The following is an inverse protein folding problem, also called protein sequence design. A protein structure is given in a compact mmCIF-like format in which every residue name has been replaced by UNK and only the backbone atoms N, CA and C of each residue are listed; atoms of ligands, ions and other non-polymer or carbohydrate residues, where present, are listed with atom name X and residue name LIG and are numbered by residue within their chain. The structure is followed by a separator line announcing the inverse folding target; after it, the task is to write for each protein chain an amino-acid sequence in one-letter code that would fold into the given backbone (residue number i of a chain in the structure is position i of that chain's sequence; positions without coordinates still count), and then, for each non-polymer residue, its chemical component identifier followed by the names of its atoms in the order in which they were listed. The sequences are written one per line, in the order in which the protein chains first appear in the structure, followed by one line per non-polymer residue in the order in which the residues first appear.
data_IF_518739235434
#
_entry.id   IF_518739235434
#
_cell.length_a   1.000
_cell.length_b   1.000
_cell.length_c   1.000
_cell.angle_alpha   90.00
_cell.angle_beta   90.00
_cell.angle_gamma   90.00
#
_symmetry.space_group_name_H-M   'P 1'
#
loop_
_entity.id
_entity.type
_entity.pdbx_description
1 polymer ?
#
# COMPACT_ATOMS: atom_id res chain seq x y z
N UNK A 1 -5.91 2.47 24.08
CA UNK A 1 -4.82 2.81 23.37
C UNK A 1 -5.27 1.14 22.04
N UNK A 2 -5.84 1.62 20.84
CA UNK A 2 -5.84 0.45 19.50
C UNK A 2 -4.48 0.33 18.89
N UNK A 3 -3.66 -0.58 19.51
CA UNK A 3 -2.45 -0.58 18.49
C UNK A 3 -2.51 -1.29 17.92
N UNK A 4 -1.38 -1.45 17.13
CA UNK A 4 -1.48 -3.11 16.03
C UNK A 4 -1.36 -4.54 16.94
N UNK A 5 -2.08 -5.30 16.60
CA UNK A 5 -1.47 -6.49 16.77
C UNK A 5 -0.65 -7.13 15.98
N UNK A 6 0.18 -7.46 17.67
CA UNK A 6 2.03 -8.20 16.54
C UNK A 6 1.80 -9.32 15.91
N UNK A 7 0.78 -10.05 16.27
CA UNK A 7 0.32 -11.40 15.49
C UNK A 7 0.23 -11.56 14.29
N UNK A 8 -0.54 -10.26 14.07
CA UNK A 8 -1.08 -10.06 12.56
C UNK A 8 -0.24 -9.14 11.43
N UNK A 9 -0.56 -9.28 10.23
CA UNK A 9 0.28 -9.05 9.02
C UNK A 9 -0.93 -7.82 8.63
N UNK A 10 -0.41 -6.73 8.83
CA UNK A 10 -0.97 -5.32 8.18
C UNK A 10 0.20 -4.62 7.24
N UNK A 11 -0.75 -3.86 6.37
CA UNK A 11 -0.20 -3.11 5.15
C UNK A 11 -0.73 -1.51 5.24
N UNK A 12 0.19 -0.72 4.76
CA UNK A 12 -0.35 0.76 5.64
C UNK A 12 1.08 1.49 4.51
N UNK A 13 -0.23 2.87 4.38
CA UNK A 13 0.64 4.30 4.16
C UNK A 13 0.83 4.67 5.28
N UNK A 14 2.33 5.85 4.71
CA UNK A 14 2.49 6.63 5.43
C UNK A 14 3.24 7.74 4.97
N UNK A 15 2.90 8.64 5.45
CA UNK A 15 4.06 10.26 5.30
C UNK A 15 4.92 10.54 6.59
N UNK A 16 5.40 11.59 6.13
CA UNK A 16 6.40 12.42 7.50
C UNK A 16 5.09 12.50 8.73
N UNK A 17 4.08 12.78 8.51
CA UNK A 17 2.78 13.22 9.51
C UNK A 17 2.07 12.90 9.50
N UNK A 18 1.64 11.57 9.16
CA UNK A 18 0.46 10.80 9.17
C UNK A 18 0.87 9.49 8.98
N UNK A 19 -0.18 8.17 9.67
CA UNK A 19 0.16 7.20 9.03
C UNK A 19 -1.28 6.40 9.47
N UNK A 20 -1.51 5.28 8.27
CA UNK A 20 -2.99 4.10 8.51
C UNK A 20 -2.66 2.93 7.46
N UNK A 21 -3.24 2.17 9.23
CA UNK A 21 -2.73 0.53 8.01
C UNK A 21 -4.06 -0.53 8.30
N UNK A 22 -4.40 -0.75 7.62
CA UNK A 22 -5.04 -2.18 7.64
C UNK A 22 -4.61 -3.47 8.30
N UNK A 23 -4.76 -4.25 8.96
CA UNK A 23 -4.73 -5.21 9.58
C UNK A 23 -5.32 -6.33 8.88
N UNK A 24 -4.60 -7.44 8.63
CA UNK A 24 -5.01 -9.18 8.37
C UNK A 24 -7.10 -9.34 9.15
N UNK A 25 -7.14 -9.05 10.25
CA UNK A 25 -8.88 -9.01 10.78
C UNK A 25 -9.77 -7.96 10.27
N UNK A 26 -9.03 -7.31 9.05
CA UNK A 26 -10.26 -5.82 8.47
C UNK A 26 -10.08 -4.90 9.65
N UNK A 27 -9.38 -4.57 10.66
CA UNK A 27 -9.15 -3.48 11.50
C UNK A 27 -8.24 -2.31 10.60
N UNK A 28 -9.11 -1.40 10.52
CA UNK A 28 -7.84 0.23 9.80
C UNK A 28 -7.54 0.90 11.03
N UNK A 29 -6.54 1.43 11.21
CA UNK A 29 -6.10 2.17 12.59
C UNK A 29 -5.63 3.41 11.54
N UNK A 30 -5.81 4.15 12.18
CA UNK A 30 -4.82 5.96 11.99
C UNK A 30 -4.87 6.31 12.94
N UNK A 31 -3.83 7.48 12.68
CA UNK A 31 -3.55 8.59 13.79
C UNK A 31 -4.18 9.18 13.85
N UNK A 32 -5.39 9.53 13.36
CA UNK A 32 -6.69 10.75 13.27
C UNK A 32 -7.55 10.19 12.37
N UNK A 33 -8.78 10.76 12.59
CA UNK A 33 -10.10 10.70 11.77
C UNK A 33 -9.93 11.15 10.34
N UNK A 34 -9.36 12.32 10.60
CA UNK A 34 -9.38 13.22 9.20
C UNK A 34 -7.64 12.63 8.32
N UNK A 35 -7.07 11.82 8.89
CA UNK A 35 -5.47 11.23 8.52
C UNK A 35 -5.77 11.07 6.89
N UNK A 36 -4.60 12.08 6.12
CA UNK A 36 -4.41 11.86 4.84
C UNK A 36 -3.74 10.70 4.30
N UNK A 37 -3.15 9.68 5.44
CA UNK A 37 -2.98 8.56 5.22
C UNK A 37 -3.84 7.61 4.99
N UNK A 38 -5.44 8.13 5.93
CA UNK A 38 -6.37 6.99 6.29
C UNK A 38 -7.26 6.87 4.68
N UNK A 39 -7.36 7.96 4.73
CA UNK A 39 -7.87 8.59 3.19
C UNK A 39 -7.20 8.15 1.76
N UNK A 40 -5.77 7.95 1.96
CA UNK A 40 -4.79 7.16 0.94
C UNK A 40 -5.21 5.86 1.04
N UNK A 41 -5.09 5.45 1.87
CA UNK A 41 -5.32 3.47 1.95
C UNK A 41 -7.25 3.28 1.50
N UNK A 42 -7.90 4.02 1.78
CA UNK A 42 -9.35 3.48 1.25
C UNK A 42 -9.21 4.12 0.51
N UNK A 43 -8.36 4.78 -0.39
CA UNK A 43 -8.73 5.12 -2.25
C UNK A 43 -8.08 4.41 -2.87
N UNK A 44 -7.28 3.19 -2.10
CA UNK A 44 -6.26 2.10 -2.69
C UNK A 44 -6.92 1.53 -2.77
N UNK A 45 -8.03 0.42 -1.77
CA UNK A 45 -8.85 0.04 -1.68
C UNK A 45 -9.98 0.26 -2.43
N UNK A 46 -10.55 0.85 -2.59
CA UNK A 46 -11.37 1.52 -3.63
C UNK A 46 -11.14 1.03 -5.10
N UNK A 47 -9.79 1.64 -5.59
CA UNK A 47 -9.60 1.33 -7.01
C UNK A 47 -9.44 -0.71 -6.94
N UNK A 48 -8.79 -0.80 -6.33
CA UNK A 48 -8.70 -2.15 -5.72
C UNK A 48 -9.87 -3.11 -6.43
N UNK A 49 -11.04 -2.58 -5.19
CA UNK A 49 -12.12 -3.49 -5.53
C UNK A 49 -13.08 -2.97 -6.82
N UNK A 50 -12.56 -1.51 -7.29
CA UNK A 50 -13.18 -1.22 -8.75
C UNK A 50 -12.68 -2.37 -9.86
N UNK A 51 -11.22 -2.53 -9.53
CA UNK A 51 -10.76 -3.03 -10.95
C UNK A 51 -11.15 -4.80 -11.00
N UNK A 52 -11.96 -5.37 -10.09
CA UNK A 52 -12.09 -6.64 -9.92
C UNK A 52 -11.44 -7.62 -9.26
N UNK A 53 -10.98 -6.59 -8.11
CA UNK A 53 -9.85 -7.35 -6.93
C UNK A 53 -8.88 -8.47 -7.44
N UNK A 54 -8.02 -7.84 -8.79
CA UNK A 54 -7.06 -8.49 -9.68
C UNK A 54 -6.16 -9.13 -8.88
N UNK A 55 -6.35 -10.66 -8.71
CA UNK A 55 -5.32 -11.46 -7.89
C UNK A 55 -3.57 -11.62 -8.66
N UNK A 56 -2.51 -11.26 -7.40
CA UNK A 56 -1.13 -10.90 -8.09
C UNK A 56 -0.78 -11.75 -9.29
N UNK A 57 -1.42 -13.00 -9.20
CA UNK A 57 -0.89 -14.00 -10.29
C UNK A 57 -1.83 -13.08 -12.43
N UNK A 58 -2.40 -12.29 -11.49
CA UNK A 58 -3.03 -11.81 -12.86
C UNK A 58 -2.22 -10.64 -13.93
N UNK A 59 -0.87 -10.41 -12.86
CA UNK A 59 0.51 -10.02 -13.55
C UNK A 59 1.41 -10.18 -14.18
N UNK A 60 1.71 -10.06 -15.28
CA UNK A 60 3.42 -10.58 -15.35
C UNK A 60 4.37 -9.66 -14.95
N UNK A 61 5.46 -9.80 -14.14
CA UNK A 61 6.43 -9.32 -12.98
C UNK A 61 7.61 -9.05 -14.26
N UNK A 62 7.99 -7.64 -14.11
CA UNK A 62 9.36 -7.87 -14.95
C UNK A 62 10.11 -6.81 -13.96
N UNK A 63 11.39 -7.30 -13.82
CA UNK A 63 12.18 -6.28 -13.14
C UNK A 63 12.90 -5.48 -14.20
N UNK A 64 13.06 -3.73 -14.05
CA UNK A 64 13.69 -2.73 -15.18
C UNK A 64 14.79 -2.05 -14.22
N UNK A 65 15.84 -1.78 -14.56
CA UNK A 65 16.69 -0.63 -13.82
C UNK A 65 16.06 0.38 -13.77
N UNK A 66 16.04 1.04 -12.62
CA UNK A 66 16.27 2.27 -12.17
C UNK A 66 16.94 3.23 -13.28
N UNK A 67 16.76 3.87 -13.78
CA UNK A 67 16.98 4.74 -14.78
C UNK A 67 17.87 5.75 -14.04
N UNK A 68 18.80 6.32 -14.89
CA UNK A 68 19.99 7.71 -14.30
C UNK A 68 19.32 8.77 -13.50
N UNK A 69 17.86 8.99 -13.94
CA UNK A 69 17.60 10.34 -14.15
C UNK A 69 16.22 10.55 -12.43
N UNK A 70 16.04 9.15 -11.91
CA UNK A 70 15.54 9.05 -11.07
C UNK A 70 16.30 8.27 -9.58
N UNK A 71 17.51 8.58 -9.09
CA UNK A 71 18.03 8.57 -8.22
C UNK A 71 19.42 7.50 -8.26
N UNK A 72 19.66 6.65 -6.53
CA UNK A 72 20.90 5.90 -6.86
C UNK A 72 20.48 4.40 -7.58
N UNK A 73 21.21 3.54 -8.42
CA UNK A 73 21.69 2.97 -8.91
C UNK A 73 20.39 1.51 -8.55
N UNK A 74 19.22 1.41 -8.98
CA UNK A 74 18.06 1.14 -8.24
C UNK A 74 17.89 -0.29 -9.24
N UNK A 75 16.39 -1.36 -8.85
CA UNK A 75 15.49 -2.29 -9.63
C UNK A 75 13.91 -1.74 -9.47
N UNK A 76 13.36 -1.35 -10.40
CA UNK A 76 11.85 -0.89 -9.95
C UNK A 76 11.06 -2.21 -10.58
N UNK A 77 9.85 -2.77 -10.22
CA UNK A 77 8.98 -3.64 -9.92
C UNK A 77 7.97 -3.18 -10.98
N UNK A 78 7.83 -3.54 -12.48
CA UNK A 78 6.55 -3.45 -13.16
C UNK A 78 5.61 -4.55 -13.08
N UNK A 79 4.52 -4.14 -12.94
CA UNK A 79 3.65 -5.00 -13.31
C UNK A 79 2.56 -4.45 -14.58
N UNK A 80 2.32 -5.68 -15.27
CA UNK A 80 1.35 -5.57 -16.80
C UNK A 80 0.52 -6.49 -16.55
N UNK A 81 -0.25 -6.39 -17.48
CA UNK A 81 -1.54 -6.98 -17.57
C UNK A 81 -1.11 -7.53 -19.18
#
# INVERSE_FOLDING_TARGET
MTGLRPDLWAIGHSTNESAAVIQQDGMILADSPDSPSLFALWDWLTAWENAGRPAPESYIPTLVPAGDDQGPAGWNLRLSH
#
